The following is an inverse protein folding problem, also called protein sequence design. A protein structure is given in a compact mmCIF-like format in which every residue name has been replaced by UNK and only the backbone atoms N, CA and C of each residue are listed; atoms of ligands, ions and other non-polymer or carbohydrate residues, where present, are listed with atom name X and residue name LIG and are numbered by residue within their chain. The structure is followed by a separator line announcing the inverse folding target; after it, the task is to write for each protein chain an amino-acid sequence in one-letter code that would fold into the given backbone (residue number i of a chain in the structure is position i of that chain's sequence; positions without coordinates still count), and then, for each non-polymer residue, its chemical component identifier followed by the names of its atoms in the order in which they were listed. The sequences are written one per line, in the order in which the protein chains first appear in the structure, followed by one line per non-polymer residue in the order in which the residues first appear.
data_IF_007142603528
#
_entry.id   IF_007142603528
#
_cell.length_a   1.000
_cell.length_b   1.000
_cell.length_c   1.000
_cell.angle_alpha   90.00
_cell.angle_beta   90.00
_cell.angle_gamma   90.00
#
_symmetry.space_group_name_H-M   'P 1'
#
loop_
_entity.id
_entity.type
_entity.pdbx_description
1 polymer ?
#
# COMPACT_ATOMS: atom_id res chain seq x y z
N UNK A 1 10.65 -7.18 -0.02
CA UNK A 1 9.60 -5.90 -1.04
C UNK A 1 8.96 -4.87 0.81
N UNK A 2 9.11 -3.54 0.31
CA UNK A 2 8.67 -2.46 1.21
C UNK A 2 7.63 -2.08 0.73
N UNK A 3 6.48 -1.88 1.76
CA UNK A 3 5.25 -1.69 1.96
C UNK A 3 4.82 -0.61 2.91
N UNK A 4 3.57 0.15 2.14
CA UNK A 4 2.33 1.29 2.80
C UNK A 4 1.41 0.06 2.71
N UNK A 5 0.64 0.10 3.96
CA UNK A 5 -0.41 -0.66 4.31
C UNK A 5 -1.35 0.08 5.04
N UNK A 6 -3.05 -0.26 4.76
CA UNK A 6 -4.20 -0.32 5.37
C UNK A 6 -4.06 -1.39 6.06
N UNK A 7 -4.56 -1.57 7.50
CA UNK A 7 -4.00 -3.02 8.29
C UNK A 7 -5.29 -3.15 8.96
N UNK A 8 -6.38 -3.81 8.60
CA UNK A 8 -7.50 -4.39 9.42
C UNK A 8 -7.09 -5.04 10.95
N UNK A 9 -6.67 -5.98 10.30
CA UNK A 9 -6.11 -7.41 11.29
C UNK A 9 -4.81 -8.50 10.53
N UNK A 10 -5.15 -9.08 10.92
CA UNK A 10 -4.42 -10.33 10.35
C UNK A 10 -4.96 -11.20 9.48
N UNK A 11 -6.08 -10.64 9.13
CA UNK A 11 -6.28 -11.72 8.05
C UNK A 11 -7.15 -10.47 7.05
N UNK A 12 -7.16 -9.31 7.36
CA UNK A 12 -7.53 -7.93 6.22
C UNK A 12 -6.95 -7.03 6.27
N UNK A 13 -6.68 -6.74 4.81
CA UNK A 13 -5.10 -5.80 4.98
C UNK A 13 -5.53 -5.33 3.09
N UNK A 14 -4.93 -3.98 3.28
CA UNK A 14 -4.54 -3.69 1.60
C UNK A 14 -2.91 -2.88 1.89
N UNK A 15 -2.03 -3.20 0.67
CA UNK A 15 -0.58 -2.67 0.96
C UNK A 15 -0.83 -2.60 -0.55
N UNK A 16 0.15 -1.05 -0.63
CA UNK A 16 1.40 -0.90 -2.02
C UNK A 16 2.99 -1.25 -1.53
N UNK A 17 2.99 -2.37 -2.59
CA UNK A 17 4.54 -2.98 -1.50
C UNK A 17 5.51 -2.55 -3.40
N UNK A 18 6.75 -2.16 -3.26
CA UNK A 18 7.54 -2.14 -4.04
C UNK A 18 8.71 -2.96 -3.94
N UNK A 19 9.43 -3.26 -4.86
CA UNK A 19 10.73 -4.19 -4.62
C UNK A 19 10.89 -5.15 -6.00
N UNK A 20 12.07 -5.74 -6.39
CA UNK A 20 12.20 -6.48 -7.46
C UNK A 20 11.62 -5.67 -8.62
N UNK A 21 12.16 -4.50 -8.77
CA UNK A 21 11.56 -3.81 -10.04
C UNK A 21 10.41 -3.49 -10.51
N UNK A 22 9.53 -3.27 -9.24
CA UNK A 22 8.31 -3.46 -9.53
C UNK A 22 7.27 -2.49 -8.52
N UNK A 23 6.22 -2.25 -8.78
CA UNK A 23 4.96 -2.15 -7.65
C UNK A 23 4.11 -2.32 -7.94
N UNK A 24 3.27 -3.08 -7.02
CA UNK A 24 2.29 -3.80 -6.72
C UNK A 24 1.42 -3.38 -5.45
N UNK A 25 -0.19 -3.94 -6.12
CA UNK A 25 -1.24 -3.53 -5.23
C UNK A 25 -1.40 -4.92 -4.89
N UNK A 26 -2.07 -5.12 -3.36
CA UNK A 26 -2.23 -6.36 -2.65
C UNK A 26 -3.69 -6.02 -1.82
N UNK A 27 -4.48 -7.03 -1.89
CA UNK A 27 -5.08 -7.20 -0.76
C UNK A 27 -5.09 -8.61 0.24
N UNK A 28 -5.01 -8.63 1.62
CA UNK A 28 -5.35 -9.80 2.18
C UNK A 28 -6.75 -9.64 2.19
N UNK A 29 -8.00 -10.68 1.46
CA UNK A 29 -9.16 -11.00 2.64
C UNK A 29 -9.06 -11.95 3.01
N UNK A 30 -9.67 -11.91 4.37
CA UNK A 30 -10.11 -13.52 5.01
C UNK A 30 -8.98 -14.34 5.03
N UNK A 31 -7.64 -13.64 4.80
CA UNK A 31 -7.25 -14.73 4.92
C UNK A 31 -5.78 -14.52 3.47
N UNK A 32 -6.41 -14.65 2.71
CA UNK A 32 -6.40 -14.72 1.24
C UNK A 32 -5.65 -13.67 0.84
N UNK A 33 -3.96 -14.07 0.38
CA UNK A 33 -3.29 -12.92 -0.48
C UNK A 33 -3.71 -13.03 -2.10
N UNK A 34 -3.69 -12.03 -2.18
CA UNK A 34 -3.73 -11.95 -4.21
C UNK A 34 -3.30 -10.28 -4.49
N UNK A 35 -2.62 -10.70 -5.40
CA UNK A 35 -1.76 -9.13 -6.02
C UNK A 35 -3.09 -8.82 -6.91
N UNK A 36 -3.49 -7.58 -7.26
CA UNK A 36 -4.58 -7.11 -7.67
C UNK A 36 -3.78 -6.20 -9.08
N UNK A 37 -2.60 -5.59 -8.87
CA UNK A 37 -1.87 -4.84 -10.08
C UNK A 37 -0.92 -4.98 -10.05
N UNK A 38 0.09 -4.81 -11.05
CA UNK A 38 1.19 -4.94 -11.14
C UNK A 38 1.91 -3.83 -12.11
N UNK A 39 3.03 -3.34 -11.35
CA UNK A 39 3.12 -2.14 -12.69
C UNK A 39 5.48 -2.38 -12.59
N UNK A 40 5.54 -2.56 -13.70
CA UNK A 40 7.22 -2.00 -13.29
C UNK A 40 7.83 -1.34 -13.09
N UNK A 41 8.43 -0.92 -12.39
CA UNK A 41 9.23 0.43 -12.20
C UNK A 41 10.65 0.42 -12.82
N UNK A 42 11.24 1.88 -13.69
CA UNK A 42 12.35 1.98 -13.66
C UNK A 42 13.73 1.89 -12.60
N UNK A 43 15.09 1.64 -13.10
CA UNK A 43 15.68 2.23 -11.98
C UNK A 43 15.39 3.38 -10.91
N UNK A 44 15.29 3.50 -9.78
CA UNK A 44 15.45 4.79 -9.38
C UNK A 44 16.34 4.86 -7.68
N UNK A 45 16.54 5.85 -7.26
CA UNK A 45 17.54 6.11 -6.03
C UNK A 45 16.07 5.96 -4.85
N UNK A 46 14.83 6.28 -5.20
CA UNK A 46 14.07 6.63 -3.91
C UNK A 46 12.61 6.12 -4.92
N UNK A 47 11.69 5.43 -3.99
CA UNK A 47 10.59 5.50 -4.55
C UNK A 47 9.67 5.96 -3.16
N UNK A 48 8.89 6.66 -2.94
CA UNK A 48 7.61 6.98 -2.45
C UNK A 48 6.37 6.25 -2.69
N UNK A 49 5.93 5.87 -1.82
CA UNK A 49 4.71 5.18 -1.65
C UNK A 49 3.53 6.05 -1.20
N UNK A 50 2.49 6.03 -1.85
CA UNK A 50 1.30 6.37 -1.33
C UNK A 50 -0.30 5.81 -1.13
N UNK A 51 -1.00 5.90 0.13
CA UNK A 51 -1.99 5.47 -0.11
C UNK A 51 -3.27 6.49 0.31
N UNK A 52 -3.82 6.63 0.45
CA UNK A 52 -4.90 8.00 0.40
C UNK A 52 -6.71 6.83 0.43
N UNK A 53 -7.30 7.37 1.55
CA UNK A 53 -8.54 6.69 2.21
C UNK A 53 -9.72 8.32 2.17
N UNK A 54 -10.70 8.30 1.67
CA UNK A 54 -11.73 8.50 2.37
C UNK A 54 -13.03 8.00 2.82
N UNK A 55 -13.93 8.73 3.46
CA UNK A 55 -15.08 7.66 4.32
C UNK A 55 -14.72 6.56 4.70
N UNK A 56 -13.69 6.40 5.27
CA UNK A 56 -13.15 4.82 5.44
C UNK A 56 -12.85 3.74 4.97
N UNK A 57 -13.83 3.71 3.74
CA UNK A 57 -13.81 2.37 2.47
C UNK A 57 -12.98 2.86 1.60
N UNK A 58 -12.85 3.89 0.72
CA UNK A 58 -12.02 4.12 -0.68
C UNK A 58 -11.11 3.94 -0.35
N UNK A 59 -10.18 3.65 -0.99
CA UNK A 59 -8.47 3.89 -0.97
C UNK A 59 -7.83 4.06 -2.30
N UNK A 60 -7.00 4.38 -2.53
CA UNK A 60 -5.76 4.68 -3.70
C UNK A 60 -4.26 4.84 -3.56
N UNK A 61 -4.13 4.02 -4.53
CA UNK A 61 -2.73 3.87 -3.92
C UNK A 61 -1.88 4.25 -5.43
N UNK A 62 -1.03 4.81 -5.37
CA UNK A 62 -0.01 5.52 -6.11
C UNK A 62 1.66 5.86 -5.15
N UNK A 63 2.29 5.88 -6.72
CA UNK A 63 3.85 5.80 -6.45
C UNK A 63 4.33 6.60 -6.83
N UNK A 64 5.55 7.34 -6.86
CA UNK A 64 7.01 8.08 -7.41
C UNK A 64 8.43 7.99 -6.91
N UNK A 65 8.78 8.36 -7.86
CA UNK A 65 10.07 7.36 -8.77
C UNK A 65 10.80 9.16 -8.27
N UNK A 66 10.37 10.13 -8.87
CA UNK A 66 11.13 11.47 -8.51
C UNK A 66 10.89 12.33 -7.01
N UNK A 67 9.82 12.14 -6.23
CA UNK A 67 9.07 12.89 -5.23
C UNK A 67 7.96 14.04 -5.56
N UNK A 68 7.42 14.01 -7.26
CA UNK A 68 6.70 15.28 -7.21
C UNK A 68 5.70 14.62 -8.45
N UNK A 69 5.98 13.67 -9.32
CA UNK A 69 5.47 12.78 -9.94
C UNK A 69 4.57 11.87 -9.94
N UNK A 70 3.23 11.40 -9.90
CA UNK A 70 2.45 10.57 -8.86
C UNK A 70 1.75 9.31 -10.01
N UNK A 71 2.20 8.41 -9.63
CA UNK A 71 1.78 7.19 -10.54
C UNK A 71 1.00 6.68 -10.53
N UNK A 72 -0.87 6.71 -10.47
CA UNK A 72 -1.85 5.69 -10.04
C UNK A 72 -1.69 4.62 -10.42
N UNK A 73 -1.74 3.16 -9.31
CA UNK A 73 -1.98 2.09 -9.75
C UNK A 73 -3.56 1.78 -10.25
N UNK A 74 -3.75 1.37 -11.48
CA UNK A 74 -4.97 1.24 -11.90
C UNK A 74 -5.77 0.45 -11.18
N UNK A 75 -6.85 0.29 -10.53
CA UNK A 75 -7.73 -0.33 -10.33
C UNK A 75 -8.91 -0.70 -11.30
N UNK A 76 -10.32 -1.50 -11.09
CA UNK A 76 -11.19 -1.60 -12.01
C UNK A 76 -12.16 -0.25 -11.30
N UNK A 77 -12.05 0.57 -11.17
CA UNK A 77 -12.53 1.58 -11.29
C UNK A 77 -11.57 3.08 -10.24
N UNK A 78 -12.27 4.44 -9.51
CA UNK A 78 -11.49 5.14 -9.58
C UNK A 78 -10.44 4.73 -7.61
N UNK A 79 -11.08 3.82 -7.34
CA UNK A 79 -10.83 3.49 -5.85
C UNK A 79 -11.19 2.13 -5.51
N UNK A 80 -10.19 1.80 -4.78
CA UNK A 80 -10.77 -0.27 -4.66
C UNK A 80 -11.66 0.22 -2.97
N UNK A 81 -12.64 -0.51 -3.01
CA UNK A 81 -13.60 -0.51 -2.09
C UNK A 81 -12.55 -1.74 -0.90
N UNK A 82 -12.85 -1.12 0.36
CA UNK A 82 -11.85 -1.68 1.47
C UNK A 82 -13.01 -2.19 2.71
N UNK A 83 -14.50 -2.21 2.36
CA UNK A 83 -15.31 -2.81 3.16
C UNK A 83 -14.99 -4.00 4.06
N UNK A 84 -14.46 -4.71 3.40
CA UNK A 84 -13.82 -5.94 4.26
C UNK A 84 -12.96 -5.68 5.84
N UNK A 85 -12.55 -4.59 5.62
CA UNK A 85 -11.17 -4.15 6.15
C UNK A 85 -12.49 -3.99 7.74
N UNK A 86 -12.17 -4.67 9.20
CA UNK A 86 -13.11 -4.50 9.88
C UNK A 86 -13.03 -2.92 10.77
N UNK A 87 -14.22 -2.85 11.30
CA UNK A 87 -14.60 -1.08 10.50
C UNK A 87 -14.84 -0.56 12.49
N UNK A 88 -14.43 -1.22 13.66
CA UNK A 88 -15.19 -0.73 14.94
C UNK A 88 -14.47 -1.41 15.98
N UNK A 89 -14.12 -2.40 16.46
CA UNK A 89 -13.61 -2.67 17.94
C UNK A 89 -11.92 -3.26 17.28
N UNK A 90 -11.29 -3.47 16.32
CA UNK A 90 -9.82 -3.11 16.23
C UNK A 90 -9.31 -2.03 15.31
N UNK A 91 -9.94 -1.17 14.37
CA UNK A 91 -10.03 0.03 13.77
C UNK A 91 -8.66 0.10 12.75
N UNK A 92 -8.93 0.48 11.80
CA UNK A 92 -7.72 0.24 10.58
C UNK A 92 -6.72 1.12 10.82
N UNK A 93 -5.56 0.42 11.07
CA UNK A 93 -4.34 1.19 11.17
C UNK A 93 -3.38 1.25 9.99
N UNK A 94 -2.50 2.55 9.96
CA UNK A 94 -1.62 2.65 8.44
C UNK A 94 -0.63 1.78 8.79
N UNK A 95 0.42 1.06 8.21
CA UNK A 95 1.84 0.47 8.81
C UNK A 95 2.72 0.63 7.80
N UNK A 96 4.20 0.67 8.26
CA UNK A 96 5.33 0.06 6.84
C UNK A 96 5.51 -1.46 7.56
N UNK A 97 5.10 -2.49 6.33
CA UNK A 97 5.74 -3.32 5.88
C UNK A 97 7.16 -4.27 5.23
N UNK A 98 7.45 -4.40 5.97
CA UNK A 98 8.69 -5.33 5.54
C UNK A 98 8.80 -7.01 5.28
N UNK A 99 8.85 -7.56 4.37
CA UNK A 99 8.69 -8.76 3.80
C UNK A 99 10.04 -9.29 2.94
N UNK A 100 10.51 -10.32 3.19
CA UNK A 100 11.43 -10.88 2.62
C UNK A 100 11.83 -12.19 2.92
N UNK A 101 13.39 -12.58 3.02
CA UNK A 101 14.20 -13.54 3.32
C UNK A 101 14.94 -12.97 4.29
N UNK A 102 15.00 -14.02 5.35
CA UNK A 102 16.03 -13.71 6.10
C UNK A 102 17.32 -12.78 5.93
N UNK A 103 17.99 -11.99 7.28
CA UNK A 103 18.94 -10.94 6.87
C UNK A 103 18.75 -10.07 5.80
N UNK A 104 17.59 -9.65 4.96
CA UNK A 104 17.20 -8.95 4.00
C UNK A 104 16.86 -7.76 5.08
N UNK A 105 16.89 -6.09 4.88
CA UNK A 105 16.72 -5.17 5.38
C UNK A 105 15.93 -4.32 4.25
N UNK A 106 14.69 -4.12 4.86
CA UNK A 106 13.68 -2.59 4.26
C UNK A 106 14.48 -1.69 4.88
N UNK A 107 14.18 -0.16 4.19
CA UNK A 107 14.82 0.55 4.66
C UNK A 107 13.89 1.90 4.20
N UNK A 108 12.91 2.66 5.10
CA UNK A 108 12.22 4.12 5.13
C UNK A 108 12.85 5.20 5.52
N UNK A 109 12.88 6.35 4.74
CA UNK A 109 12.97 7.69 4.99
C UNK A 109 12.74 8.36 5.69
N UNK A 110 11.03 8.24 5.39
CA UNK A 110 10.10 9.07 6.49
C UNK A 110 8.85 8.45 6.05
N UNK A 111 7.45 9.08 7.43
CA UNK A 111 6.30 8.44 6.88
C UNK A 111 5.59 9.77 7.41
N UNK A 112 4.31 9.60 6.77
CA UNK A 112 3.94 11.54 6.86
C UNK A 112 2.52 10.80 6.58
N UNK A 113 1.82 11.18 7.74
CA UNK A 113 0.20 11.22 8.11
C UNK A 113 -0.56 12.75 7.58
N UNK A 114 -1.23 12.60 6.70
CA UNK A 114 -2.21 14.43 6.58
C UNK A 114 -3.52 13.84 6.45
N UNK A 115 -3.98 14.46 7.18
CA UNK A 115 -5.35 15.06 7.31
C UNK A 115 -5.59 15.36 6.09
N UNK A 116 -6.15 15.26 5.22
CA UNK A 116 -6.97 16.45 4.13
C UNK A 116 -8.30 16.60 4.09
N UNK A 117 -8.76 17.83 4.63
CA UNK A 117 -10.17 18.23 4.89
C UNK A 117 -10.28 19.23 3.75
#
# INVERSE_FOLDING_TARGET
MRALAAVGDLYNALAIMAGNGQVQLWHVKSGKQQCLVQAFVEPCVTITLRLEVWGGQRYRFAYSTDGSHWNPLPTDGFSLNGTYLPPWDRGVRVALVAQGESGHRAAFHNFIIRNQR
#
